data_IF_061274643466
#
_entry.id   IF_061274643466
#
_cell.length_a   1.000
_cell.length_b   1.000
_cell.length_c   1.000
_cell.angle_alpha   90.00
_cell.angle_beta   90.00
_cell.angle_gamma   90.00
#
_symmetry.space_group_name_H-M   'P 1'
#
loop_
_entity.id
_entity.type
_entity.pdbx_description
1 polymer ?
#
# COMPACT_ATOMS: atom_id res chain seq x y z
N UNK A 1 -24.80 6.89 -37.21
CA UNK A 1 -23.76 6.78 -35.90
C UNK A 1 -23.94 7.31 -34.81
N UNK A 2 -24.24 6.39 -33.64
CA UNK A 2 -24.58 6.95 -32.75
C UNK A 2 -23.89 8.37 -31.82
N UNK A 3 -24.26 8.43 -31.19
CA UNK A 3 -24.43 10.15 -29.98
C UNK A 3 -23.08 9.52 -29.02
N UNK A 4 -22.06 10.30 -29.59
CA UNK A 4 -20.51 10.25 -28.21
C UNK A 4 -21.27 11.61 -27.51
N UNK A 5 -21.34 10.81 -26.01
CA UNK A 5 -21.70 11.35 -25.12
C UNK A 5 -20.52 12.61 -24.62
N UNK A 6 -20.55 13.78 -24.73
CA UNK A 6 -19.44 14.80 -24.43
C UNK A 6 -19.68 15.41 -23.05
N UNK A 7 -19.56 14.37 -22.23
CA UNK A 7 -18.80 14.73 -21.15
C UNK A 7 -17.70 15.89 -20.67
N UNK A 8 -17.70 16.44 -21.75
CA UNK A 8 -16.23 17.24 -21.18
C UNK A 8 -16.86 18.56 -21.14
N UNK A 9 -18.16 19.32 -20.73
CA UNK A 9 -18.35 20.75 -20.81
C UNK A 9 -19.42 20.49 -19.52
N UNK A 10 -19.30 20.10 -18.58
CA UNK A 10 -20.15 20.99 -17.11
C UNK A 10 -19.41 22.06 -17.01
N UNK A 11 -20.14 23.16 -16.87
CA UNK A 11 -19.57 24.85 -16.48
C UNK A 11 -19.08 24.27 -14.93
N UNK A 12 -17.43 24.61 -14.25
CA UNK A 12 -17.17 24.64 -13.12
C UNK A 12 -18.78 25.38 -11.97
N UNK A 13 -19.08 24.70 -11.48
CA UNK A 13 -20.28 25.30 -10.46
C UNK A 13 -19.22 26.08 -9.45
N UNK A 14 -19.88 27.09 -9.30
CA UNK A 14 -19.12 28.41 -8.78
C UNK A 14 -18.54 27.63 -6.59
N UNK A 15 -17.38 27.67 -6.62
CA UNK A 15 -16.77 26.74 -5.81
C UNK A 15 -17.48 27.03 -4.24
N UNK A 16 -18.37 28.44 -4.43
CA UNK A 16 -18.83 29.00 -2.80
C UNK A 16 -20.06 28.16 -2.82
N UNK A 17 -20.57 27.52 -3.71
CA UNK A 17 -21.80 26.71 -3.57
C UNK A 17 -21.58 25.78 -3.04
N UNK A 18 -20.15 25.00 -3.54
CA UNK A 18 -20.10 23.43 -2.76
C UNK A 18 -19.42 23.37 -1.80
N UNK A 19 -18.40 24.48 -1.11
CA UNK A 19 -18.12 24.19 0.37
C UNK A 19 -19.59 24.64 1.36
N UNK A 20 -20.65 25.74 0.85
CA UNK A 20 -21.89 25.59 1.50
C UNK A 20 -22.58 24.24 1.79
N UNK A 21 -22.88 23.45 1.08
CA UNK A 21 -23.30 22.54 0.89
C UNK A 21 -22.35 21.50 1.84
N UNK A 22 -21.28 21.63 1.42
CA UNK A 22 -20.55 20.47 2.05
C UNK A 22 -20.81 20.90 3.85
N UNK A 23 -20.67 22.05 4.32
CA UNK A 23 -20.77 22.58 5.57
C UNK A 23 -22.33 21.87 6.22
N UNK A 24 -23.37 22.12 5.44
CA UNK A 24 -24.62 21.58 5.96
C UNK A 24 -24.36 19.56 5.79
N UNK A 25 -23.55 19.34 4.83
CA UNK A 25 -23.27 17.36 5.19
C UNK A 25 -22.84 17.32 6.75
N UNK A 26 -22.11 18.20 6.69
CA UNK A 26 -21.04 18.12 8.66
C UNK A 26 -22.76 18.63 9.29
N UNK A 27 -23.25 19.72 9.12
CA UNK A 27 -24.10 19.40 10.39
C UNK A 27 -24.87 18.37 10.49
N UNK A 28 -25.56 18.35 9.68
CA UNK A 28 -26.20 17.17 9.51
C UNK A 28 -26.48 15.31 10.19
N UNK A 29 -24.20 15.33 10.10
CA UNK A 29 -23.62 13.93 11.05
C UNK A 29 -24.00 14.46 12.71
N UNK A 30 -24.07 15.76 12.99
CA UNK A 30 -24.09 15.90 14.52
C UNK A 30 -22.52 16.23 14.80
N UNK A 31 -22.52 16.59 16.22
CA UNK A 31 -21.15 17.40 16.60
C UNK A 31 -20.26 16.21 16.69
N UNK A 32 -18.70 16.62 16.78
CA UNK A 32 -17.44 15.80 15.98
C UNK A 32 -17.65 14.35 15.49
N UNK A 33 -18.44 14.76 14.19
CA UNK A 33 -18.44 14.05 13.04
C UNK A 33 -17.46 14.63 11.87
N UNK A 34 -16.89 13.24 11.06
CA UNK A 34 -16.24 13.80 10.14
C UNK A 34 -16.64 13.54 8.22
N UNK A 35 -16.40 14.05 7.87
CA UNK A 35 -16.75 13.86 6.47
C UNK A 35 -15.48 12.97 5.97
N UNK A 36 -15.71 11.82 5.07
CA UNK A 36 -15.53 11.16 4.39
C UNK A 36 -15.01 11.15 2.72
N UNK A 37 -14.08 11.62 2.38
CA UNK A 37 -13.86 11.97 0.66
C UNK A 37 -14.47 11.11 0.04
N UNK A 38 -15.12 11.06 -1.32
CA UNK A 38 -15.53 10.51 -1.97
C UNK A 38 -15.24 10.82 -3.21
N UNK A 39 -15.01 10.40 -4.72
CA UNK A 39 -14.94 10.93 -5.78
C UNK A 39 -16.47 10.71 -6.52
N UNK A 40 -17.09 10.09 -5.74
CA UNK A 40 -18.97 10.58 -6.55
C UNK A 40 -19.56 11.36 -5.84
N UNK A 41 -18.90 11.84 -4.86
CA UNK A 41 -19.72 13.19 -4.58
C UNK A 41 -19.52 14.39 -5.34
N UNK A 42 -20.52 14.97 -6.09
CA UNK A 42 -20.55 16.30 -6.79
C UNK A 42 -19.85 17.39 -5.60
N UNK A 43 -19.86 17.65 -4.90
CA UNK A 43 -19.28 18.63 -4.11
C UNK A 43 -17.93 18.60 -3.76
N UNK A 44 -17.88 17.28 -2.74
CA UNK A 44 -16.47 17.17 -2.61
C UNK A 44 -15.17 17.24 -3.49
N UNK A 45 -15.93 16.39 -4.98
CA UNK A 45 -14.84 16.49 -6.19
C UNK A 45 -14.98 18.02 -6.63
N UNK A 46 -15.96 18.77 -6.37
CA UNK A 46 -15.61 20.60 -7.02
C UNK A 46 -14.90 21.48 -5.69
N UNK A 47 -14.95 20.79 -4.84
CA UNK A 47 -13.82 21.22 -3.37
C UNK A 47 -12.34 20.66 -4.03
N UNK A 48 -12.62 20.05 -4.30
CA UNK A 48 -10.63 19.60 -4.79
C UNK A 48 -10.32 20.03 -5.78
N UNK A 49 -10.97 19.78 -6.79
CA UNK A 49 -10.72 20.53 -8.08
C UNK A 49 -10.32 21.76 -8.07
N UNK A 50 -11.64 22.68 -7.12
CA UNK A 50 -11.01 24.20 -7.35
C UNK A 50 -10.09 24.33 -6.42
N UNK A 51 -10.11 24.13 -5.34
CA UNK A 51 -8.51 24.42 -4.75
C UNK A 51 -7.02 23.67 -5.09
N UNK A 52 -7.21 22.38 -5.98
CA UNK A 52 -6.08 21.82 -6.59
C UNK A 52 -5.69 22.93 -7.44
N UNK A 53 -6.63 23.55 -8.81
CA UNK A 53 -5.97 24.26 -9.71
C UNK A 53 -5.80 26.40 -9.31
N UNK A 54 -6.38 26.15 -8.07
CA UNK A 54 -5.76 27.95 -7.52
C UNK A 54 -4.46 27.24 -6.66
N UNK A 55 -4.27 25.88 -6.36
CA UNK A 55 -2.92 25.90 -5.86
C UNK A 55 -2.13 25.65 -7.42
N UNK A 56 -2.06 24.88 -8.49
CA UNK A 56 -1.48 24.73 -9.43
C UNK A 56 -1.14 26.50 -10.19
N UNK A 57 -2.22 27.35 -10.20
CA UNK A 57 -2.23 28.59 -10.82
C UNK A 57 -1.17 29.38 -9.84
N UNK A 58 -1.22 29.13 -8.54
CA UNK A 58 -0.10 29.87 -7.23
C UNK A 58 1.33 29.46 -7.80
N UNK A 59 1.34 28.32 -8.30
CA UNK A 59 2.71 27.77 -8.58
C UNK A 59 3.35 27.72 -10.02
N UNK A 60 2.01 28.44 -11.22
CA UNK A 60 2.24 28.61 -11.92
C UNK A 60 2.47 27.89 -12.94
N UNK A 61 1.40 26.53 -12.66
CA UNK A 61 1.28 25.40 -12.89
C UNK A 61 0.15 25.27 -14.09
N UNK A 62 0.11 24.24 -15.41
CA UNK A 62 -1.26 24.87 -15.88
C UNK A 62 -2.47 24.00 -15.26
N UNK A 63 -3.86 25.02 -14.91
CA UNK A 63 -4.84 23.99 -14.46
C UNK A 63 -5.40 22.79 -15.12
N UNK A 64 -5.74 21.96 -14.49
CA UNK A 64 -6.43 20.56 -14.81
C UNK A 64 -8.07 20.53 -15.15
N UNK A 65 -8.39 20.26 -15.88
CA UNK A 65 -9.97 19.97 -15.60
C UNK A 65 -10.65 19.02 -14.45
N UNK A 66 -11.58 18.90 -14.03
CA UNK A 66 -12.64 18.50 -13.38
C UNK A 66 -12.26 16.98 -14.16
N UNK A 67 -12.83 16.67 -14.81
CA UNK A 67 -12.34 14.78 -14.70
C UNK A 67 -10.85 14.74 -14.60
N UNK A 68 -9.71 15.02 -15.48
CA UNK A 68 -8.61 14.49 -15.24
C UNK A 68 -8.12 14.50 -13.69
N UNK A 69 -8.33 15.69 -12.64
CA UNK A 69 -8.10 15.64 -11.26
C UNK A 69 -8.92 14.60 -11.03
N UNK A 70 -10.80 14.12 -11.20
CA UNK A 70 -11.39 12.98 -10.66
C UNK A 70 -10.67 11.99 -10.63
N UNK A 71 -9.98 11.70 -11.96
CA UNK A 71 -8.86 10.89 -12.33
C UNK A 71 -8.20 10.36 -11.61
N UNK A 72 -7.53 11.39 -11.00
CA UNK A 72 -6.03 11.29 -10.48
C UNK A 72 -6.27 10.93 -8.52
N UNK A 73 -7.50 11.96 -8.63
CA UNK A 73 -7.66 12.08 -7.17
C UNK A 73 -8.51 10.90 -6.39
N UNK A 74 -9.53 9.86 -7.53
CA UNK A 74 -9.96 9.00 -7.41
C UNK A 74 -9.10 7.45 -7.52
N UNK A 75 -7.93 7.45 -8.34
CA UNK A 75 -7.49 6.32 -8.85
C UNK A 75 -8.22 6.00 -9.72
N UNK A 76 -8.79 6.65 -10.37
CA UNK A 76 -10.03 5.76 -11.48
C UNK A 76 -8.91 4.72 -12.00
N UNK A 77 -9.38 3.65 -12.52
CA UNK A 77 -9.09 2.55 -13.03
C UNK A 77 -10.24 2.29 -14.34
N UNK A 78 -9.75 2.64 -15.22
CA UNK A 78 -10.97 2.16 -16.57
C UNK A 78 -10.84 0.64 -16.61
N UNK A 79 -12.43 0.69 -16.81
CA UNK A 79 -12.72 -0.66 -16.63
C UNK A 79 -13.78 -0.65 -18.58
N UNK A 80 -13.64 -1.97 -19.02
CA UNK A 80 -14.36 -2.38 -19.79
C UNK A 80 -15.02 -3.78 -19.75
N UNK A 81 -16.50 -4.01 -19.59
CA UNK A 81 -17.16 -4.86 -20.11
C UNK A 81 -16.93 -6.73 -20.22
N UNK A 82 -16.21 -6.82 -21.25
CA UNK A 82 -15.60 -6.99 -22.21
C UNK A 82 -14.03 -7.97 -21.66
N UNK A 83 -13.41 -7.19 -20.67
CA UNK A 83 -12.59 -7.65 -20.20
C UNK A 83 -12.66 -8.34 -18.91
N UNK A 84 -13.63 -8.18 -18.10
CA UNK A 84 -14.52 -8.72 -17.04
C UNK A 84 -15.51 -10.21 -17.72
N UNK A 85 -15.82 -9.61 -18.77
CA UNK A 85 -16.57 -11.30 -18.94
C UNK A 85 -15.24 -12.19 -19.07
N UNK A 86 -14.28 -11.78 -20.07
CA UNK A 86 -13.47 -12.58 -20.28
C UNK A 86 -12.57 -12.92 -18.93
N UNK A 87 -12.29 -12.74 -18.52
CA UNK A 87 -11.81 -12.83 -16.89
C UNK A 87 -12.72 -14.18 -16.13
N UNK A 88 -13.51 -13.61 -15.41
CA UNK A 88 -14.73 -14.28 -15.32
C UNK A 88 -14.87 -15.63 -16.12
N UNK A 89 -14.45 -16.00 -17.25
CA UNK A 89 -14.58 -17.34 -17.72
C UNK A 89 -13.59 -17.73 -17.77
N UNK A 90 -12.33 -17.31 -17.54
CA UNK A 90 -11.40 -18.20 -17.26
C UNK A 90 -11.24 -18.52 -16.11
N UNK A 91 -11.46 -17.98 -14.70
CA UNK A 91 -11.96 -17.66 -13.63
C UNK A 91 -12.42 -19.43 -13.42
N UNK A 92 -13.94 -19.43 -13.96
CA UNK A 92 -14.46 -20.69 -14.22
C UNK A 92 -13.70 -21.95 -14.71
N UNK A 93 -13.10 -21.81 -15.65
CA UNK A 93 -12.25 -22.93 -16.36
C UNK A 93 -11.46 -23.41 -15.70
N UNK A 94 -10.67 -22.67 -14.91
CA UNK A 94 -9.69 -22.98 -13.87
C UNK A 94 -10.07 -23.43 -12.83
N UNK A 95 -11.03 -23.32 -12.10
CA UNK A 95 -11.91 -23.87 -10.95
C UNK A 95 -12.41 -25.10 -11.23
N UNK A 96 -13.00 -25.65 -12.73
CA UNK A 96 -13.38 -27.04 -12.82
C UNK A 96 -12.10 -27.73 -13.22
N UNK A 97 -10.53 -26.93 -13.19
CA UNK A 97 -9.65 -28.01 -13.37
C UNK A 97 -9.51 -28.41 -11.78
N UNK A 98 -9.20 -27.50 -10.92
CA UNK A 98 -9.13 -27.99 -9.26
C UNK A 98 -10.24 -28.86 -8.96
N UNK A 99 -11.42 -28.59 -9.09
CA UNK A 99 -12.45 -29.63 -8.93
C UNK A 99 -12.29 -30.48 -9.38
N UNK A 100 -11.77 -31.39 -10.57
CA UNK A 100 -11.49 -32.35 -10.99
C UNK A 100 -10.25 -33.13 -10.40
N UNK A 101 -9.40 -32.47 -9.86
CA UNK A 101 -8.21 -32.68 -9.05
C UNK A 101 -7.01 -32.77 -9.62
N UNK A 102 -6.93 -31.67 -11.24
CA UNK A 102 -6.02 -31.71 -11.92
C UNK A 102 -5.75 -30.06 -11.49
N UNK A 103 -5.24 -30.15 -10.50
CA UNK A 103 -4.48 -28.75 -10.10
C UNK A 103 -3.04 -28.23 -10.62
N UNK A 104 -2.13 -29.45 -11.38
CA UNK A 104 -1.02 -29.52 -12.15
C UNK A 104 -1.10 -28.75 -13.05
N UNK A 105 -2.24 -29.02 -13.92
CA UNK A 105 -2.74 -28.45 -15.08
C UNK A 105 -3.47 -26.85 -15.01
N UNK A 106 -3.30 -26.27 -14.05
CA UNK A 106 -3.62 -25.04 -13.52
C UNK A 106 -2.24 -23.89 -13.82
N UNK A 107 -2.81 -22.89 -14.51
CA UNK A 107 -2.13 -21.61 -15.08
C UNK A 107 -2.46 -20.08 -14.71
N UNK A 108 -1.45 -19.56 -14.40
CA UNK A 108 -1.28 -18.17 -14.42
C UNK A 108 -1.64 -17.19 -16.06
N UNK A 109 -3.02 -17.09 -16.16
CA UNK A 109 -3.15 -16.51 -17.66
C UNK A 109 -3.53 -15.02 -18.00
N UNK A 110 -2.45 -14.03 -18.40
CA UNK A 110 -2.19 -13.51 -18.67
C UNK A 110 -3.24 -12.98 -20.11
N UNK A 111 -4.13 -11.84 -19.72
CA UNK A 111 -4.89 -11.14 -21.29
C UNK A 111 -4.22 -10.00 -21.76
N UNK A 112 -3.40 -9.93 -22.77
CA UNK A 112 -3.32 -9.10 -23.10
C UNK A 112 -3.88 -7.75 -24.32
N UNK A 113 -3.42 -6.49 -24.26
CA UNK A 113 -3.94 -5.72 -25.25
C UNK A 113 -3.80 -6.13 -26.63
N UNK A 114 -2.40 -6.12 -26.93
CA UNK A 114 -1.83 -7.16 -28.25
C UNK A 114 -1.30 -8.53 -28.36
N UNK A 115 -1.42 -9.22 -28.81
CA UNK A 115 -0.99 -10.12 -29.39
C UNK A 115 0.66 -10.10 -28.93
N UNK A 116 1.47 -11.03 -27.99
CA UNK A 116 2.54 -11.00 -28.22
C UNK A 116 3.98 -11.22 -29.42
N UNK A 117 4.76 -11.23 -29.53
CA UNK A 117 5.77 -11.73 -30.28
C UNK A 117 5.05 -13.08 -30.88
N UNK A 118 4.90 -14.38 -30.01
CA UNK A 118 4.27 -15.45 -30.39
C UNK A 118 3.01 -15.32 -30.78
N UNK A 119 2.21 -14.01 -31.01
CA UNK A 119 0.90 -14.03 -31.30
C UNK A 119 -0.24 -14.61 -30.25
N UNK A 120 -0.33 -14.66 -29.39
CA UNK A 120 -0.90 -14.85 -28.50
C UNK A 120 -1.44 -14.04 -27.50
N UNK A 121 -3.05 -13.63 -27.28
CA UNK A 121 -3.33 -12.64 -26.37
C UNK A 121 -3.22 -13.25 -25.10
N UNK A 122 -3.81 -14.30 -24.94
CA UNK A 122 -4.39 -14.86 -23.63
C UNK A 122 -2.78 -16.09 -23.60
N UNK A 123 -2.09 -15.79 -22.47
CA UNK A 123 -0.88 -16.08 -21.80
C UNK A 123 -0.78 -17.21 -20.96
N UNK A 124 -0.81 -18.21 -21.32
CA UNK A 124 -0.52 -19.14 -19.65
C UNK A 124 0.88 -19.49 -19.31
N UNK A 125 1.03 -18.92 -17.64
CA UNK A 125 2.00 -19.10 -17.19
C UNK A 125 2.00 -20.33 -16.64
N UNK A 126 3.19 -21.72 -15.86
CA UNK A 126 2.96 -22.16 -14.64
C UNK A 126 3.02 -21.54 -13.72
N UNK A 127 2.24 -22.23 -12.61
CA UNK A 127 2.51 -21.34 -11.27
C UNK A 127 3.18 -21.61 -10.46
N UNK A 128 3.85 -20.42 -9.85
CA UNK A 128 5.02 -20.33 -9.19
C UNK A 128 5.05 -21.33 -8.01
N UNK A 129 5.94 -21.91 -7.71
CA UNK A 129 6.09 -22.47 -6.10
C UNK A 129 5.92 -21.22 -5.02
N UNK A 130 5.38 -21.40 -3.59
CA UNK A 130 5.82 -20.97 -2.81
C UNK A 130 7.05 -20.13 -2.70
N UNK A 131 7.48 -19.03 -2.10
CA UNK A 131 8.65 -18.02 -2.09
C UNK A 131 8.94 -18.50 -0.57
N UNK A 132 9.98 -18.78 -0.01
CA UNK A 132 10.55 -19.11 1.11
C UNK A 132 10.47 -17.87 1.80
N UNK A 133 10.84 -17.02 1.31
CA UNK A 133 11.03 -15.46 2.33
C UNK A 133 9.65 -14.58 1.79
N UNK A 134 8.74 -15.32 1.98
CA UNK A 134 7.74 -14.85 2.14
C UNK A 134 6.90 -14.81 3.12
N UNK A 135 6.46 -13.68 4.20
CA UNK A 135 5.93 -13.32 5.04
C UNK A 135 5.15 -13.38 5.75
N UNK A 136 3.90 -14.17 4.79
CA UNK A 136 2.48 -14.77 5.07
C UNK A 136 2.53 -15.63 4.69
N UNK A 137 3.14 -16.85 3.98
CA UNK A 137 2.85 -18.35 3.69
C UNK A 137 3.58 -19.09 4.30
N UNK A 138 4.77 -18.12 4.57
CA UNK A 138 6.05 -19.09 4.71
C UNK A 138 5.85 -20.04 6.20
N UNK A 139 6.83 -21.07 6.63
CA UNK A 139 6.31 -21.74 8.01
C UNK A 139 7.03 -21.15 9.11
N UNK A 140 8.00 -19.84 9.27
CA UNK A 140 7.82 -18.85 10.10
C UNK A 140 8.14 -17.56 9.52
N UNK A 141 7.02 -16.84 9.58
CA UNK A 141 7.55 -15.62 8.54
C UNK A 141 7.83 -14.56 9.79
N UNK A 142 9.06 -14.18 9.15
CA UNK A 142 9.94 -12.95 10.10
C UNK A 142 10.64 -11.89 9.24
N UNK A 143 9.91 -10.61 9.81
CA UNK A 143 10.30 -9.18 9.07
C UNK A 143 10.75 -8.31 10.01
N UNK A 144 12.22 -7.80 9.28
CA UNK A 144 13.12 -6.88 10.45
C UNK A 144 12.16 -5.81 9.81
N UNK A 145 11.91 -4.11 10.71
CA UNK A 145 11.59 -3.24 10.69
C UNK A 145 12.67 -1.96 10.89
N UNK A 146 12.78 -1.51 10.03
CA UNK A 146 13.83 -0.06 10.77
C UNK A 146 13.53 1.19 11.22
N UNK A 147 13.67 1.67 12.40
CA UNK A 147 12.59 2.31 12.58
C UNK A 147 13.36 3.38 13.85
N UNK A 148 12.81 4.40 14.25
CA UNK A 148 13.32 4.98 15.44
C UNK A 148 12.49 4.58 17.01
N UNK A 149 12.63 3.87 17.91
CA UNK A 149 12.32 3.62 18.94
C UNK A 149 11.68 4.85 19.90
N UNK A 150 12.19 6.04 19.76
CA UNK A 150 12.11 6.93 20.63
C UNK A 150 11.26 8.08 20.15
N UNK A 151 11.24 7.79 18.89
CA UNK A 151 9.97 8.85 18.26
C UNK A 151 8.85 8.23 17.75
N UNK A 152 8.96 6.79 17.53
CA UNK A 152 7.48 6.26 17.28
C UNK A 152 6.98 5.95 18.25
N UNK A 153 5.73 5.96 18.16
CA UNK A 153 4.64 5.59 19.44
C UNK A 153 3.93 4.13 19.30
N UNK A 154 3.10 3.75 19.97
CA UNK A 154 2.34 2.01 19.98
C UNK A 154 1.41 2.53 18.82
N UNK A 155 0.70 4.09 18.67
CA UNK A 155 -0.54 3.86 18.16
C UNK A 155 0.52 3.95 16.69
N UNK A 156 1.32 4.74 16.61
CA UNK A 156 1.87 4.83 15.07
C UNK A 156 2.39 3.14 14.41
N UNK A 157 3.17 2.75 15.24
CA UNK A 157 2.95 0.92 15.31
C UNK A 157 2.33 0.48 14.79
N UNK A 158 1.02 0.61 15.63
CA UNK A 158 -0.62 -0.51 15.41
C UNK A 158 -0.96 -0.04 13.71
N UNK A 159 -1.02 1.10 13.83
CA UNK A 159 -2.21 1.76 12.72
C UNK A 159 -1.10 1.68 11.57
N UNK A 160 -0.10 2.26 11.26
CA UNK A 160 0.74 2.36 10.19
C UNK A 160 1.67 1.36 9.96
N UNK A 161 2.23 0.34 10.83
CA UNK A 161 3.19 -0.50 10.38
C UNK A 161 2.13 -2.11 10.27
N UNK A 162 1.40 -2.09 11.64
CA UNK A 162 0.99 -3.31 11.64
C UNK A 162 -0.08 -3.77 10.90
N UNK A 163 -1.37 -2.55 10.94
CA UNK A 163 -2.46 -2.43 10.49
C UNK A 163 -2.55 -1.75 8.78
N UNK A 164 -1.67 -0.53 8.37
CA UNK A 164 -1.51 -0.28 6.98
C UNK A 164 -0.56 -1.19 6.15
N UNK A 165 0.44 -1.34 7.37
CA UNK A 165 2.18 -2.13 5.89
C UNK A 165 1.76 -3.61 6.26
N UNK A 166 1.32 -4.27 7.40
CA UNK A 166 1.10 -6.01 7.04
C UNK A 166 -0.40 -6.37 6.90
N UNK A 167 -1.03 -5.10 6.59
CA UNK A 167 -2.64 -5.87 6.62
C UNK A 167 -3.53 -6.50 7.40
N UNK A 168 -2.58 -6.27 9.08
CA UNK A 168 -3.43 -7.20 9.76
C UNK A 168 -4.84 -6.29 10.40
N UNK A 169 -6.32 -7.10 10.45
CA UNK A 169 -7.38 -6.26 10.84
C UNK A 169 -7.30 -6.12 12.34
N UNK A 170 -7.01 -6.81 13.31
CA UNK A 170 -6.94 -6.65 14.42
C UNK A 170 -6.19 -7.48 15.49
N UNK A 171 -4.79 -6.82 15.52
CA UNK A 171 -3.47 -7.03 15.44
C UNK A 171 -3.55 -7.36 17.58
N UNK A 172 -2.66 -8.35 17.58
CA UNK A 172 -2.59 -8.52 18.82
C UNK A 172 -0.88 -8.88 19.30
N UNK A 173 -0.47 -7.50 20.20
CA UNK A 173 1.38 -7.45 19.77
C UNK A 173 2.00 -7.97 20.97
N UNK A 174 3.22 -8.26 21.20
CA UNK A 174 3.82 -9.01 22.53
C UNK A 174 5.33 -9.08 22.38
N UNK A 175 6.02 -8.13 23.38
CA UNK A 175 7.34 -8.19 23.09
C UNK A 175 7.61 -9.18 23.94
N UNK A 176 8.90 -9.61 22.63
CA UNK A 176 9.59 -11.66 23.07
C UNK A 176 10.40 -11.19 24.30
N UNK A 177 10.24 -10.96 25.75
CA UNK A 177 11.15 -10.16 26.50
C UNK A 177 10.90 -11.76 27.44
N UNK A 178 10.34 -12.72 27.44
CA UNK A 178 9.74 -13.91 28.18
C UNK A 178 8.97 -13.61 29.23
N UNK A 179 8.79 -11.93 29.80
CA UNK A 179 7.14 -11.54 30.49
C UNK A 179 6.23 -11.16 29.79
N UNK A 180 6.57 -11.05 28.44
CA UNK A 180 4.98 -11.32 27.68
C UNK A 180 4.25 -9.95 27.97
N UNK A 181 5.23 -9.26 27.98
CA UNK A 181 4.34 -7.34 27.73
C UNK A 181 3.94 -7.58 26.87
N UNK A 182 2.41 -7.06 26.83
CA UNK A 182 1.80 -6.72 25.66
C UNK A 182 1.35 -5.05 25.36
N UNK A 183 1.80 -4.49 24.13
CA UNK A 183 2.05 -3.40 23.31
C UNK A 183 0.57 -3.13 22.81
N UNK A 184 0.33 -3.95 21.90
CA UNK A 184 -1.32 -3.59 21.55
C UNK A 184 -1.99 -4.73 21.73
N UNK A 185 -3.33 -4.95 22.36
CA UNK A 185 -4.42 -6.07 22.27
C UNK A 185 -5.49 -5.33 21.21
N UNK A 186 -6.22 -6.27 20.48
CA UNK A 186 -7.62 -6.14 19.78
C UNK A 186 -8.76 -5.87 20.56
N UNK A 187 -9.04 -6.13 21.95
CA UNK A 187 -9.82 -5.89 23.01
C UNK A 187 -9.55 -4.29 23.09
N UNK A 188 -10.92 -3.57 22.81
CA UNK A 188 -11.40 -2.09 23.49
C UNK A 188 -11.09 -2.39 24.53
N UNK A 189 -10.22 -0.54 25.06
CA UNK A 189 -10.11 -0.37 26.20
C UNK A 189 -8.89 -1.36 26.81
N UNK A 190 -8.39 -1.79 26.31
CA UNK A 190 -7.25 -2.75 27.30
C UNK A 190 -5.62 -1.45 27.17
N UNK A 191 -5.54 -1.46 25.58
CA UNK A 191 -3.83 -1.41 25.69
C UNK A 191 -4.26 0.71 25.10
N UNK A 192 -5.49 0.90 25.44
CA UNK A 192 -5.66 2.98 25.15
C UNK A 192 -4.51 3.36 25.70
N UNK A 193 -4.20 3.49 27.01
CA UNK A 193 -3.39 4.01 27.96
C UNK A 193 -2.10 3.81 27.11
N UNK A 194 -1.18 2.99 26.42
CA UNK A 194 -0.20 2.93 25.52
C UNK A 194 0.34 3.42 24.61
N UNK A 195 -1.06 4.07 24.04
CA UNK A 195 -1.05 4.37 22.37
C UNK A 195 -0.10 5.91 22.17
N UNK A 196 0.27 7.05 23.31
CA UNK A 196 1.05 7.91 23.13
C UNK A 196 2.07 7.60 23.44
N UNK A 197 2.40 6.27 24.18
CA UNK A 197 3.72 6.33 24.78
C UNK A 197 4.86 5.70 23.75
N UNK A 198 6.22 6.10 23.52
CA UNK A 198 7.32 5.55 22.63
C UNK A 198 7.46 4.46 23.32
N UNK A 199 7.98 3.43 22.18
CA UNK A 199 8.65 2.05 21.77
C UNK A 199 9.41 2.04 22.67
N UNK A 200 10.69 2.93 23.18
CA UNK A 200 11.36 2.95 24.05
C UNK A 200 11.09 2.80 25.79
N UNK A 201 9.67 3.70 26.23
CA UNK A 201 9.61 3.12 27.49
C UNK A 201 8.86 1.52 27.44
N UNK A 202 9.25 0.70 26.65
CA UNK A 202 8.83 -0.28 26.50
C UNK A 202 10.18 -1.55 26.62
N UNK A 203 11.11 -0.49 26.93
CA UNK A 203 12.20 -1.44 26.71
C UNK A 203 12.40 -2.11 25.53
N UNK A 204 11.78 -1.59 24.08
CA UNK A 204 12.40 -1.78 22.62
C UNK A 204 13.52 -1.12 22.43
N UNK A 205 14.37 -2.06 21.80
CA UNK A 205 16.04 -1.44 21.40
C UNK A 205 16.06 -2.18 20.22
N UNK A 206 17.22 -1.77 19.56
CA UNK A 206 17.71 -2.66 18.31
C UNK A 206 17.92 -4.18 18.85
N UNK A 207 17.20 -4.73 17.43
CA UNK A 207 16.71 -6.18 17.63
C UNK A 207 15.69 -6.92 18.47
N UNK A 208 14.90 -5.66 19.06
CA UNK A 208 14.02 -6.46 20.01
C UNK A 208 12.96 -6.93 19.21
N UNK A 209 12.64 -8.45 19.72
CA UNK A 209 11.40 -8.94 18.86
C UNK A 209 10.37 -9.00 19.16
N UNK A 210 8.96 -8.89 18.14
CA UNK A 210 8.00 -9.13 18.57
C UNK A 210 6.90 -9.61 17.85
N UNK A 211 5.61 -11.00 18.46
CA UNK A 211 5.22 -11.66 18.30
C UNK A 211 3.87 -11.43 18.80
N UNK A 212 2.75 -12.21 17.65
CA UNK A 212 1.57 -12.59 17.62
C UNK A 212 1.51 -12.60 19.19
N UNK A 213 0.41 -12.12 19.96
CA UNK A 213 -0.02 -12.71 21.60
C UNK A 213 -0.69 -13.99 21.30
N UNK A 214 -0.35 -15.39 21.95
CA UNK A 214 -1.24 -16.84 22.05
C UNK A 214 -2.31 -16.32 22.62
N UNK A 215 -3.65 -16.82 21.15
CA UNK A 215 -4.94 -16.88 21.66
C UNK A 215 -4.91 -17.23 22.91
N UNK A 216 -5.61 -16.68 23.61
CA UNK A 216 -6.16 -16.83 25.22
C UNK A 216 -7.02 -17.98 25.23
N UNK A 217 -6.36 -19.27 24.81
CA UNK A 217 -7.37 -20.26 24.66
C UNK A 217 -7.68 -20.94 26.17
N UNK A 218 -8.62 -19.97 26.75
CA UNK A 218 -9.50 -20.61 28.11
C UNK A 218 -10.18 -22.12 27.72
N UNK A 219 -10.26 -22.77 28.49
CA UNK A 219 -10.75 -24.29 28.29
C UNK A 219 -12.09 -23.94 27.31
N UNK A 220 -11.98 -24.31 26.04
CA UNK A 220 -13.62 -24.65 25.41
C UNK A 220 -14.06 -26.48 25.84
N UNK A 221 -15.38 -25.41 26.78
CA UNK A 221 -16.38 -26.59 26.37
C UNK A 221 -17.10 -26.70 25.38
N UNK A 222 -16.85 -28.42 25.38
CA UNK A 222 -17.36 -28.66 24.22
C UNK A 222 -19.05 -28.81 24.05
N UNK A 223 -19.89 -28.05 23.23
CA UNK A 223 -21.13 -28.46 22.83
C UNK A 223 -21.42 -28.68 21.30
N UNK A 224 -21.65 -29.70 21.05
CA UNK A 224 -22.38 -30.00 19.85
C UNK A 224 -23.64 -29.76 19.48
N UNK A 225 -23.76 -28.36 18.40
CA UNK A 225 -24.81 -28.03 17.99
C UNK A 225 -24.83 -28.17 16.24
N UNK A 226 -25.16 -29.10 15.65
CA UNK A 226 -26.16 -28.76 14.43
C UNK A 226 -25.73 -27.71 13.24
N UNK A 227 -25.64 -28.16 11.81
CA UNK A 227 -25.95 -27.50 10.59
C UNK A 227 -27.09 -26.28 10.43
N UNK A 228 -26.46 -25.48 9.78
CA UNK A 228 -27.48 -24.64 9.18
C UNK A 228 -27.03 -23.90 8.67
N UNK A 229 -27.18 -24.32 6.81
CA UNK A 229 -26.11 -23.55 5.37
C UNK A 229 -27.59 -22.12 5.36
N UNK A 230 -26.87 -21.15 5.87
CA UNK A 230 -27.49 -19.95 5.24
C UNK A 230 -26.14 -18.88 4.17
N UNK A 231 -27.12 -18.38 2.73
CA UNK A 231 -26.28 -18.05 1.79
C UNK A 231 -26.18 -16.60 2.10
N UNK A 232 -25.05 -15.70 2.23
CA UNK A 232 -25.08 -14.51 2.42
C UNK A 232 -23.71 -14.32 1.18
N UNK A 233 -24.38 -13.74 -0.16
CA UNK A 233 -23.08 -12.86 -1.24
C UNK A 233 -22.87 -11.70 -0.47
N UNK A 234 -21.63 -11.54 -0.16
CA UNK A 234 -20.74 -10.21 -0.38
C UNK A 234 -19.93 -9.76 -1.21
N UNK A 235 -20.29 -9.58 -2.48
CA UNK A 235 -19.22 -9.17 -3.47
C UNK A 235 -18.57 -8.01 -3.12
N UNK A 236 -17.25 -8.25 -2.68
CA UNK A 236 -15.94 -6.99 -2.58
C UNK A 236 -15.08 -7.46 -3.28
N UNK A 237 -14.43 -7.73 -4.22
CA UNK A 237 -13.87 -8.28 -5.15
C UNK A 237 -12.39 -7.25 -5.58
N UNK A 238 -11.43 -7.02 -4.41
CA UNK A 238 -10.21 -5.98 -5.31
C UNK A 238 -9.54 -6.76 -6.03
N UNK A 239 -8.82 -7.04 -7.76
CA UNK A 239 -8.17 -6.93 -7.93
C UNK A 239 -6.80 -7.16 -7.77
N UNK A 240 -5.88 -7.72 -7.13
CA UNK A 240 -4.71 -8.17 -7.14
C UNK A 240 -4.03 -7.87 -7.67
N UNK A 241 -3.30 -6.93 -8.13
CA UNK A 241 -2.40 -6.80 -9.42
C UNK A 241 -0.92 -7.11 -8.93
N UNK A 242 -0.31 -8.13 -8.46
CA UNK A 242 1.03 -8.25 -8.43
C UNK A 242 2.06 -8.26 -9.65
N UNK A 243 2.80 -6.51 -9.77
CA UNK A 243 3.85 -6.53 -10.03
C UNK A 243 5.00 -6.88 -8.97
N UNK A 244 5.84 -7.85 -9.04
CA UNK A 244 6.63 -7.99 -8.58
C UNK A 244 7.86 -7.78 -9.07
N UNK A 245 8.66 -5.97 -8.36
CA UNK A 245 10.24 -6.23 -8.70
C UNK A 245 10.66 -6.93 -7.42
N UNK A 246 11.74 -7.19 -7.56
CA UNK A 246 12.36 -7.93 -6.48
C UNK A 246 13.09 -6.77 -6.49
N UNK A 247 13.24 -5.71 -5.05
CA UNK A 247 14.03 -4.85 -4.63
C UNK A 247 14.26 -4.74 -3.09
N UNK A 248 15.40 -5.29 -2.63
CA UNK A 248 15.54 -5.71 -1.19
C UNK A 248 14.96 -4.09 -0.33
N UNK A 249 13.94 -4.22 -0.14
CA UNK A 249 13.19 -3.22 0.63
C UNK A 249 13.56 -3.07 2.12
N UNK A 250 14.73 -2.18 2.52
CA UNK A 250 15.47 -1.63 3.72
C UNK A 250 14.14 -0.80 3.79
N UNK A 251 12.95 -1.50 5.16
CA UNK A 251 11.91 -0.32 5.79
C UNK A 251 12.65 0.73 6.06
N UNK A 252 12.94 1.88 5.92
CA UNK A 252 13.17 2.90 6.39
C UNK A 252 12.12 3.58 6.78
N UNK A 253 11.38 3.99 7.90
CA UNK A 253 10.41 5.11 8.38
C UNK A 253 11.13 6.60 8.84
N UNK A 254 11.04 7.44 7.85
CA UNK A 254 11.65 7.96 7.40
C UNK A 254 10.68 9.36 8.32
N UNK A 255 11.38 9.75 9.69
CA UNK A 255 10.61 10.80 10.83
C UNK A 255 11.20 11.93 10.55
N UNK A 256 10.63 13.09 9.64
CA UNK A 256 11.70 14.44 9.30
C UNK A 256 12.27 14.89 11.41
N UNK A 257 12.92 15.87 11.33
CA UNK A 257 13.26 16.74 12.12
C UNK A 257 14.76 15.91 12.35
N UNK A 258 15.92 16.73 12.02
CA UNK A 258 17.37 16.48 12.34
C UNK A 258 17.65 16.53 13.60
N UNK A 259 18.13 16.06 14.43
CA UNK A 259 19.17 16.40 15.60
C UNK A 259 20.63 16.44 15.68
N UNK A 260 20.99 17.59 15.44
CA UNK A 260 22.41 17.24 15.54
C UNK A 260 23.09 17.08 16.57
N UNK A 261 24.05 15.98 16.76
CA UNK A 261 24.85 15.72 17.22
C UNK A 261 26.08 15.90 16.94
N UNK A 262 27.30 16.87 17.95
CA UNK A 262 28.74 17.67 17.46
C UNK A 262 29.27 16.72 17.49
N UNK A 263 30.41 16.54 16.32
CA UNK A 263 31.38 16.25 16.80
C UNK A 263 32.36 17.05 15.14
N UNK A 264 33.71 17.60 15.19
CA UNK A 264 35.16 17.92 14.28
C UNK A 264 33.86 18.99 13.06
N UNK A 265 34.05 20.24 13.11
CA UNK A 265 33.95 21.34 12.35
C UNK A 265 34.31 21.22 11.18
N UNK A 266 33.54 20.81 10.09
CA UNK A 266 33.52 20.83 8.69
C UNK A 266 32.10 21.22 8.40
N UNK A 267 31.76 22.54 7.61
CA UNK A 267 30.38 22.43 7.60
C UNK A 267 29.70 21.21 6.50
N UNK A 268 28.39 21.51 6.77
CA UNK A 268 27.21 20.34 5.87
C UNK A 268 27.70 20.75 4.92
N UNK A 269 27.77 22.09 4.18
CA UNK A 269 28.35 21.99 2.65
C UNK A 269 29.08 21.47 2.31
N UNK A 270 30.64 21.47 2.78
CA UNK A 270 31.67 20.82 2.83
C UNK A 270 31.59 19.39 2.70
N UNK A 271 30.83 18.76 3.75
CA UNK A 271 30.73 17.00 3.58
C UNK A 271 29.64 17.21 2.28
N UNK A 272 28.91 17.85 2.15
CA UNK A 272 28.19 17.48 0.88
C UNK A 272 29.03 17.66 -0.37
N UNK A 273 29.78 18.63 -0.66
CA UNK A 273 30.72 18.55 -1.73
C UNK A 273 31.54 18.06 -1.72
N UNK A 274 32.10 17.08 -0.54
CA UNK A 274 32.95 16.31 -0.48
C UNK A 274 32.59 14.74 -0.95
N UNK A 275 30.86 14.62 -0.74
CA UNK A 275 30.64 13.02 -1.15
C UNK A 275 29.59 13.49 -2.53
N UNK A 276 29.37 14.18 -3.16
CA UNK A 276 29.33 14.54 -4.09
C UNK A 276 30.44 14.29 -5.46
N UNK A 277 31.84 14.91 -4.93
CA UNK A 277 32.78 14.30 -6.03
C UNK A 277 33.33 12.81 -5.52
N UNK A 278 33.24 12.70 -4.83
CA UNK A 278 33.90 10.54 -4.51
C UNK A 278 32.47 10.23 -4.91
N UNK A 279 31.37 10.44 -5.22
CA UNK A 279 30.34 10.02 -5.93
C UNK A 279 30.93 10.14 -7.34
N UNK A 280 31.16 11.47 -8.37
CA UNK A 280 31.47 11.61 -8.96
C UNK A 280 33.02 10.74 -9.74
N UNK A 281 33.48 10.47 -8.69
CA UNK A 281 34.92 9.37 -9.28
C UNK A 281 34.74 7.98 -8.51
N UNK A 282 33.49 7.36 -8.24
CA UNK A 282 32.74 5.93 -8.09
C UNK A 282 32.30 5.51 -9.30
N UNK A 283 31.91 7.19 -10.23
CA UNK A 283 31.12 6.28 -11.51
C UNK A 283 32.47 6.87 -12.60
N UNK A 284 33.40 7.17 -12.24
CA UNK A 284 34.52 7.26 -13.25
C UNK A 284 35.08 5.89 -13.26
N UNK A 285 35.32 5.20 -12.05
CA UNK A 285 36.25 3.93 -11.57
C UNK A 285 35.17 2.95 -11.88
N UNK A 286 33.60 3.12 -11.99
CA UNK A 286 32.75 2.36 -12.39
C UNK A 286 32.67 2.09 -13.93
N UNK A 287 32.55 3.06 -14.72
CA UNK A 287 32.87 3.02 -15.97
C UNK A 287 33.83 2.73 -16.82
N UNK A 288 35.40 2.79 -15.96
CA UNK A 288 36.48 2.21 -16.53
C UNK A 288 36.60 1.03 -16.35
N UNK A 289 35.98 0.02 -15.40
CA UNK A 289 35.53 -1.15 -15.34
C UNK A 289 34.67 -2.12 -16.12
N UNK A 290 33.40 -1.34 -16.32
CA UNK A 290 32.47 -1.98 -17.33
C UNK A 290 33.24 -1.60 -19.48
N UNK A 291 34.37 -0.68 -19.56
CA UNK A 291 35.36 -0.57 -20.44
C UNK A 291 36.33 -1.80 -20.30
N UNK A 292 36.81 -2.18 -19.71
CA UNK A 292 37.94 -3.16 -18.70
C UNK A 292 36.89 -4.81 -18.85
N UNK A 293 35.60 -4.56 -19.00
CA UNK A 293 34.66 -6.44 -19.26
C UNK A 293 34.84 -7.14 -17.86
N UNK A 294 35.14 -6.18 -16.67
CA UNK A 294 35.52 -6.58 -15.39
C UNK A 294 33.94 -6.60 -14.50
N UNK A 295 32.44 -5.87 -15.56
CA UNK A 295 31.61 -5.62 -14.24
C UNK A 295 30.36 -6.22 -14.74
N UNK A 296 29.70 -6.83 -13.93
CA UNK A 296 28.47 -8.16 -14.04
C UNK A 296 27.59 -7.38 -14.73
N UNK A 297 26.83 -6.52 -13.89
CA UNK A 297 25.83 -5.73 -13.86
C UNK A 297 25.85 -4.67 -14.71
N UNK A 298 26.07 -4.55 -15.70
CA UNK A 298 25.48 -3.38 -16.91
C UNK A 298 24.93 -3.84 -18.49
N UNK A 299 23.79 -2.98 -17.99
CA UNK A 299 22.45 -2.42 -18.80
C UNK A 299 22.35 -1.22 -19.43
N UNK A 300 22.82 -1.29 -20.53
CA UNK A 300 22.20 0.00 -21.92
C UNK A 300 21.04 -0.22 -22.32
N UNK A 301 19.89 1.04 -22.17
CA UNK A 301 18.76 1.44 -22.72
C UNK A 301 19.32 2.17 -23.94
N UNK A 302 18.72 1.89 -25.23
CA UNK A 302 19.11 2.23 -26.57
C UNK A 302 18.07 2.92 -26.85
N UNK A 303 16.80 2.54 -26.50
CA UNK A 303 15.40 3.06 -26.44
C UNK A 303 14.40 3.46 -25.83
#
# INVERSE_FOLDING_TARGET
LPKCWDYRREPPRPAKKGTETLRVHLAEKGDGAELTWDKDDPYAMDFVTSATNLRMHIFSMNMKSRFDIKSMAGNIIPAIATTNAVIAGLTVLERLKILSGKIDHCRTIVLNKQANPRKKFLVPCALDPPNPNCYICASKPEVTVRLNVHKVTVLTLRDKVVKEKFAMVAPDVQIEDGKGTILISSEKGETEANNHKKLSEFGMRNCSCVGDAPEKVGPKQAEDAAKSITNGSNDGGQPSTSTAQEQDDVLTVDSDEEDSSKNADVSEEERSRKRKSHEKENLSAKRSRIEQKEELDDVIALD
#
